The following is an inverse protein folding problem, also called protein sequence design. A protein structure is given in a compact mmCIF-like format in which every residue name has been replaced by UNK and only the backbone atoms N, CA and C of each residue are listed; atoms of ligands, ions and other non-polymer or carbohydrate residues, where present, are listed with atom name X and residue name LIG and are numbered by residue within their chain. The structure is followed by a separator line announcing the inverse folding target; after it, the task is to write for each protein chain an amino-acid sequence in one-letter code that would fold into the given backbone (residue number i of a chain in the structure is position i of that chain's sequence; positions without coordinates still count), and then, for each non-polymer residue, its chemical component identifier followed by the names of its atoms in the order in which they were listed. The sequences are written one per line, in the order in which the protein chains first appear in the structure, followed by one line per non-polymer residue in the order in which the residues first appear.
data_IF_839312477214
#
_entry.id   IF_839312477214
#
_cell.length_a   1.000
_cell.length_b   1.000
_cell.length_c   1.000
_cell.angle_alpha   90.00
_cell.angle_beta   90.00
_cell.angle_gamma   90.00
#
_symmetry.space_group_name_H-M   'P 1'
#
loop_
_entity.id
_entity.type
_entity.pdbx_description
1 polymer ?
#
# COMPACT_ATOMS: atom_id res chain seq x y z
N UNK A 1 25.11 -0.08 -19.37
CA UNK A 1 26.25 -0.14 -18.52
C UNK A 1 25.32 -1.38 -18.11
N UNK A 2 26.26 -2.82 -18.06
CA UNK A 2 25.33 -3.25 -17.10
C UNK A 2 25.70 -2.89 -15.65
N UNK A 3 24.68 -3.40 -14.67
CA UNK A 3 24.27 -2.97 -13.47
C UNK A 3 23.07 -1.80 -13.30
N UNK A 4 23.25 -1.56 -11.72
CA UNK A 4 22.04 -0.45 -11.91
C UNK A 4 23.09 1.32 -11.59
N UNK A 5 22.02 1.79 -12.19
CA UNK A 5 22.56 3.41 -12.39
C UNK A 5 21.31 4.04 -12.33
N UNK A 6 21.06 5.80 -12.46
CA UNK A 6 20.75 6.87 -12.31
C UNK A 6 20.05 6.60 -14.09
N UNK A 7 18.65 7.11 -14.22
CA UNK A 7 18.50 7.67 -15.67
C UNK A 7 18.58 8.74 -16.51
N UNK A 8 19.15 9.70 -15.32
CA UNK A 8 19.23 10.64 -15.98
C UNK A 8 18.44 12.06 -16.33
N UNK A 9 17.28 11.69 -16.15
CA UNK A 9 16.15 12.36 -16.92
C UNK A 9 15.80 13.91 -15.61
N UNK A 10 15.87 14.96 -16.45
CA UNK A 10 15.36 15.92 -15.63
C UNK A 10 14.66 16.00 -14.53
N UNK A 11 14.71 16.50 -13.49
CA UNK A 11 13.94 16.48 -12.05
C UNK A 11 13.06 14.64 -11.88
N UNK A 12 14.11 13.90 -12.15
CA UNK A 12 14.00 12.57 -11.63
C UNK A 12 14.94 12.59 -9.85
N UNK A 13 13.77 12.95 -9.49
CA UNK A 13 13.86 12.02 -7.52
C UNK A 13 14.35 11.31 -6.91
N UNK A 14 14.39 10.10 -8.01
CA UNK A 14 14.37 8.44 -7.71
C UNK A 14 16.13 8.50 -8.24
N UNK A 15 16.85 9.33 -9.35
CA UNK A 15 17.96 9.43 -9.46
C UNK A 15 18.82 9.54 -8.44
N UNK A 16 18.55 10.40 -7.31
CA UNK A 16 19.56 10.79 -6.47
C UNK A 16 19.29 9.42 -4.93
N UNK A 17 18.70 8.17 -5.31
CA UNK A 17 18.30 7.27 -4.62
C UNK A 17 18.71 6.18 -5.41
N UNK A 18 18.94 6.22 -6.32
CA UNK A 18 19.81 4.72 -7.35
C UNK A 18 21.40 5.05 -7.35
N UNK A 19 21.67 4.01 -6.66
CA UNK A 19 22.91 3.49 -6.66
C UNK A 19 24.17 3.17 -8.05
N UNK A 20 24.88 3.48 -8.30
CA UNK A 20 25.77 2.93 -9.53
C UNK A 20 26.52 2.22 -9.30
N UNK A 21 26.35 0.36 -9.78
CA UNK A 21 26.58 -0.56 -9.45
C UNK A 21 26.61 -1.94 -10.17
N UNK A 22 27.00 -2.52 -10.32
CA UNK A 22 26.95 -3.83 -10.62
C UNK A 22 26.71 -4.78 -9.66
N UNK A 23 26.77 -4.61 -8.48
CA UNK A 23 26.61 -5.64 -7.18
C UNK A 23 25.88 -5.25 -6.54
N UNK A 24 24.79 -5.62 -5.40
CA UNK A 24 24.24 -5.41 -4.05
C UNK A 24 24.84 -6.06 -3.03
N UNK A 25 24.18 -5.55 -2.02
CA UNK A 25 24.89 -6.58 -0.75
C UNK A 25 23.49 -6.31 0.34
N UNK A 26 22.91 -7.59 0.92
CA UNK A 26 21.75 -7.37 1.48
C UNK A 26 22.57 -6.89 3.08
N UNK A 27 22.19 -6.09 4.04
CA UNK A 27 22.70 -5.26 5.31
C UNK A 27 21.70 -6.75 6.23
N UNK A 28 20.99 -7.51 5.93
CA UNK A 28 20.41 -8.73 7.04
C UNK A 28 21.60 -9.41 6.87
N UNK A 29 21.99 -10.39 5.55
CA UNK A 29 22.25 -11.59 5.29
C UNK A 29 24.02 -11.00 4.89
N UNK A 30 24.26 -10.19 4.82
CA UNK A 30 25.76 -9.48 4.38
C UNK A 30 26.12 -10.09 2.70
N UNK A 31 25.25 -11.12 2.44
CA UNK A 31 25.62 -11.53 1.51
C UNK A 31 25.43 -10.71 -0.25
N UNK A 32 26.30 -11.25 -1.36
CA UNK A 32 26.31 -10.14 -2.06
C UNK A 32 25.58 -10.75 -3.51
N UNK A 33 25.08 -9.96 -3.84
CA UNK A 33 24.58 -10.80 -5.28
C UNK A 33 25.05 -9.75 -6.56
N UNK A 34 24.91 -10.34 -7.77
CA UNK A 34 25.53 -9.60 -9.03
C UNK A 34 24.13 -8.94 -9.57
N UNK A 35 24.05 -8.06 -10.60
CA UNK A 35 23.21 -7.34 -11.55
C UNK A 35 23.34 -7.40 -12.53
N UNK A 36 22.99 -8.61 -13.38
CA UNK A 36 23.33 -9.06 -14.47
C UNK A 36 22.61 -7.78 -15.60
N UNK A 37 21.48 -7.50 -15.70
CA UNK A 37 20.82 -6.44 -16.42
C UNK A 37 21.66 -4.75 -15.96
N UNK A 38 21.15 -4.25 -17.01
CA UNK A 38 21.46 -2.58 -17.31
C UNK A 38 20.01 -2.14 -16.43
N UNK A 39 19.64 -1.71 -15.48
CA UNK A 39 18.69 -1.14 -15.15
C UNK A 39 19.33 0.09 -14.73
N UNK A 40 17.78 1.39 -14.71
CA UNK A 40 17.63 2.11 -14.10
C UNK A 40 16.56 2.77 -13.46
N UNK A 41 16.26 3.41 -13.13
CA UNK A 41 15.19 4.42 -12.70
C UNK A 41 13.86 4.22 -13.15
N UNK A 42 13.67 4.18 -14.30
CA UNK A 42 12.39 3.98 -15.56
C UNK A 42 12.52 2.28 -15.71
N UNK A 43 13.33 1.49 -15.03
CA UNK A 43 13.17 -0.19 -15.18
C UNK A 43 11.76 -0.33 -14.71
N UNK A 44 11.23 -1.84 -15.44
CA UNK A 44 10.12 -2.20 -14.70
C UNK A 44 9.92 -3.61 -14.59
N UNK A 45 8.97 -4.46 -13.99
CA UNK A 45 9.09 -5.79 -13.84
C UNK A 45 10.50 -5.95 -12.79
N UNK A 46 10.69 -4.99 -11.96
CA UNK A 46 12.12 -5.32 -11.43
C UNK A 46 11.79 -5.58 -9.81
N UNK A 47 12.58 -6.21 -8.94
CA UNK A 47 13.26 -6.74 -7.79
C UNK A 47 13.99 -5.54 -6.93
N UNK A 48 13.44 -5.09 -6.14
CA UNK A 48 14.46 -3.32 -5.60
C UNK A 48 15.14 -3.51 -4.40
N UNK A 49 16.24 -2.85 -3.90
CA UNK A 49 16.54 -2.91 -2.22
C UNK A 49 16.49 -1.58 -2.16
N UNK A 50 16.19 -0.90 -1.33
CA UNK A 50 16.32 0.57 -0.34
C UNK A 50 17.07 -0.13 0.98
N UNK A 51 18.40 0.48 1.26
CA UNK A 51 18.79 0.53 2.09
C UNK A 51 18.85 1.89 3.43
N UNK A 52 18.67 1.94 4.91
CA UNK A 52 18.14 2.96 5.38
C UNK A 52 19.91 3.69 5.53
N UNK A 53 19.94 4.78 5.33
CA UNK A 53 21.41 5.53 5.96
C UNK A 53 21.27 5.64 7.03
N UNK A 54 20.53 5.28 8.18
CA UNK A 54 20.53 5.74 9.89
C UNK A 54 20.36 4.19 10.43
N UNK A 55 20.27 3.27 9.73
CA UNK A 55 20.12 1.78 10.51
C UNK A 55 20.45 0.96 9.34
N UNK A 56 21.04 -0.62 9.65
CA UNK A 56 21.05 -1.85 9.47
C UNK A 56 19.78 -2.51 8.70
N UNK A 57 18.73 -1.63 8.34
CA UNK A 57 17.55 -2.59 8.00
C UNK A 57 17.09 -1.74 6.19
N UNK A 58 17.12 -3.01 5.22
CA UNK A 58 17.02 -3.01 3.77
C UNK A 58 15.05 -3.01 3.39
N UNK A 59 14.41 -2.20 2.66
CA UNK A 59 13.60 -2.62 2.15
C UNK A 59 13.40 -3.35 0.93
N UNK A 60 12.54 -3.99 0.49
CA UNK A 60 12.64 -5.10 -0.72
C UNK A 60 11.66 -5.02 -0.97
N UNK A 61 11.85 -4.84 -2.24
CA UNK A 61 10.37 -4.32 -3.20
C UNK A 61 10.40 -5.07 -4.77
N UNK A 62 9.12 -5.11 -5.43
CA UNK A 62 8.96 -5.20 -6.51
C UNK A 62 7.96 -4.54 -7.16
N UNK A 63 8.01 -4.06 -7.91
CA UNK A 63 7.20 -3.65 -9.18
C UNK A 63 7.27 -4.07 -10.41
N UNK A 64 5.64 -3.90 -10.85
CA UNK A 64 5.53 -4.13 -12.23
C UNK A 64 5.52 -2.29 -13.05
N UNK A 65 5.10 -1.50 -12.54
CA UNK A 65 5.31 -0.18 -12.99
C UNK A 65 7.05 0.52 -12.71
N UNK A 66 6.86 1.53 -12.77
CA UNK A 66 8.40 1.86 -13.48
C UNK A 66 9.00 2.30 -11.92
N UNK A 67 10.10 1.76 -11.91
CA UNK A 67 10.81 2.13 -10.36
C UNK A 67 10.55 3.29 -10.09
N UNK A 68 10.92 4.53 -10.46
CA UNK A 68 10.53 5.58 -10.89
C UNK A 68 9.47 6.03 -9.83
N UNK A 69 8.60 5.60 -10.89
CA UNK A 69 6.63 5.96 -10.51
C UNK A 69 6.34 5.36 -9.02
N UNK A 70 7.09 4.06 -8.56
CA UNK A 70 6.94 3.65 -7.38
C UNK A 70 7.58 3.80 -6.19
N UNK A 71 8.68 4.18 -6.25
CA UNK A 71 9.16 5.32 -5.23
C UNK A 71 8.91 6.52 -5.18
N UNK A 72 8.45 7.37 -6.19
CA UNK A 72 7.70 8.49 -6.24
C UNK A 72 6.75 8.03 -5.31
N UNK A 73 5.57 7.68 -5.35
CA UNK A 73 4.74 7.36 -4.56
C UNK A 73 4.88 7.08 -2.85
N UNK A 74 5.76 5.97 -3.16
CA UNK A 74 6.32 6.06 -1.73
C UNK A 74 6.46 7.01 -0.87
N UNK A 75 7.34 8.22 -1.39
CA UNK A 75 7.77 9.32 -0.73
C UNK A 75 6.50 10.36 -0.89
N UNK A 76 5.56 10.47 -1.47
CA UNK A 76 4.44 11.80 -1.73
C UNK A 76 3.30 10.64 -0.74
N UNK A 77 3.42 9.03 -0.27
CA UNK A 77 2.64 8.46 1.16
C UNK A 77 3.45 8.74 2.48
N UNK A 78 4.71 8.94 2.09
CA UNK A 78 5.31 8.86 4.17
C UNK A 78 4.99 10.41 4.48
N UNK A 79 3.61 10.77 4.54
CA UNK A 79 3.39 12.09 5.23
C UNK A 79 3.11 11.70 6.35
N UNK A 80 3.33 12.08 7.82
CA UNK A 80 2.93 11.85 8.87
C UNK A 80 1.31 10.82 9.41
N UNK A 81 1.86 9.48 9.45
CA UNK A 81 0.44 8.74 10.31
C UNK A 81 0.67 9.30 11.58
N UNK A 82 0.67 10.65 12.14
CA UNK A 82 -0.09 10.75 13.72
C UNK A 82 -1.68 10.01 13.74
N UNK A 83 -1.36 9.19 14.34
CA UNK A 83 -2.29 8.22 14.51
C UNK A 83 -3.46 8.21 15.47
N UNK A 84 -3.45 9.69 15.30
CA UNK A 84 -4.65 10.63 15.84
C UNK A 84 -5.25 11.73 15.90
N UNK A 85 -4.92 12.24 14.41
CA UNK A 85 -5.61 13.18 13.69
C UNK A 85 -7.09 12.65 13.38
N UNK A 86 -7.92 13.33 13.81
CA UNK A 86 -9.50 13.77 12.70
C UNK A 86 -9.13 13.72 11.36
N UNK A 87 -9.56 12.21 10.84
CA UNK A 87 -9.42 12.66 9.48
C UNK A 87 -10.28 13.33 9.03
N UNK A 88 -10.15 14.36 8.17
CA UNK A 88 -11.56 15.18 7.39
C UNK A 88 -12.25 14.65 6.57
N UNK A 89 -13.15 13.34 6.51
CA UNK A 89 -13.63 12.75 5.80
C UNK A 89 -14.39 14.03 4.60
N UNK A 90 -14.66 14.68 5.18
CA UNK A 90 -15.50 15.68 4.00
C UNK A 90 -14.61 16.02 3.17
N UNK A 91 -13.39 16.59 3.26
CA UNK A 91 -11.68 17.33 2.65
C UNK A 91 -11.51 16.04 1.24
N UNK A 92 -11.86 14.81 2.03
CA UNK A 92 -12.08 13.43 0.80
C UNK A 92 -13.21 13.31 -0.13
N UNK A 93 -13.94 13.83 0.05
CA UNK A 93 -15.57 13.68 -0.90
C UNK A 93 -15.50 14.75 -1.37
N UNK A 94 -15.66 14.22 -3.20
CA UNK A 94 -15.85 14.94 -4.41
C UNK A 94 -17.18 14.09 -5.23
N UNK A 95 -18.73 14.96 -5.60
CA UNK A 95 -19.79 14.70 -6.14
C UNK A 95 -19.98 13.08 -5.43
N UNK A 96 -19.69 12.87 -4.11
CA UNK A 96 -20.06 11.74 -3.17
C UNK A 96 -19.55 10.78 -3.46
N UNK A 97 -17.99 10.83 -3.74
CA UNK A 97 -17.26 9.95 -4.26
C UNK A 97 -15.64 10.48 -3.86
N UNK A 98 -14.88 9.13 -4.04
CA UNK A 98 -13.62 9.70 -3.30
C UNK A 98 -12.81 10.48 -4.41
N UNK A 99 -12.26 11.90 -3.47
CA UNK A 99 -11.73 13.24 -4.63
C UNK A 99 -10.27 12.54 -4.46
N UNK A 100 -9.50 11.87 -3.96
CA UNK A 100 -8.17 10.86 -4.74
C UNK A 100 -8.08 9.60 -4.57
N UNK A 101 -7.06 9.29 -5.74
CA UNK A 101 -6.35 7.72 -5.81
C UNK A 101 -6.41 7.13 -4.18
N UNK A 102 -6.61 6.17 -3.97
CA UNK A 102 -6.36 4.63 -2.60
C UNK A 102 -5.70 4.38 -2.66
N UNK A 103 -4.46 4.07 -1.61
CA UNK A 103 -3.77 2.96 -1.49
C UNK A 103 -3.85 2.43 0.11
N UNK A 104 -2.93 1.75 -0.37
CA UNK A 104 -2.71 0.45 0.89
C UNK A 104 -2.20 1.56 2.18
N UNK A 105 -2.37 1.31 3.28
CA UNK A 105 -2.21 2.13 4.25
C UNK A 105 -0.39 1.36 4.32
N UNK A 106 0.10 0.30 3.91
CA UNK A 106 1.76 -0.21 4.50
C UNK A 106 2.14 -0.51 3.44
N UNK A 107 1.78 -0.14 2.35
CA UNK A 107 2.45 -0.42 0.74
C UNK A 107 1.99 0.75 0.04
N UNK A 108 2.66 0.85 -0.97
CA UNK A 108 2.26 1.48 -2.77
C UNK A 108 1.22 1.01 -3.27
N UNK A 109 0.60 -0.16 -2.82
CA UNK A 109 -0.32 -0.97 -3.59
C UNK A 109 -1.71 -0.35 -4.20
N UNK A 110 -1.84 0.21 -5.17
CA UNK A 110 -3.38 0.58 -5.38
C UNK A 110 -4.43 0.28 -5.53
N UNK A 111 -5.16 0.64 -4.48
CA UNK A 111 -6.39 0.05 -4.00
C UNK A 111 -7.75 0.84 -4.96
N UNK A 112 -7.69 1.64 -5.10
CA UNK A 112 -8.79 2.22 -5.67
C UNK A 112 -8.76 3.74 -6.72
N UNK A 113 -9.03 3.71 -8.06
CA UNK A 113 -8.63 4.66 -8.36
C UNK A 113 -9.87 5.88 -8.05
N UNK A 114 -8.99 7.22 -8.30
CA UNK A 114 -9.94 8.32 -8.22
C UNK A 114 -11.25 8.45 -8.62
N UNK A 115 -12.45 8.42 -7.95
CA UNK A 115 -13.97 8.65 -8.51
C UNK A 115 -14.74 7.22 -8.49
N UNK A 116 -14.09 6.44 -7.76
CA UNK A 116 -14.55 4.88 -8.04
C UNK A 116 -15.68 4.38 -7.06
N UNK A 117 -15.02 4.64 -5.74
CA UNK A 117 -15.75 4.51 -4.56
C UNK A 117 -16.86 4.91 -4.25
N UNK A 118 -17.72 5.32 -3.63
CA UNK A 118 -18.53 6.38 -3.14
C UNK A 118 -18.62 6.02 -1.74
N UNK A 119 -19.10 7.25 -1.17
CA UNK A 119 -18.86 7.58 0.22
C UNK A 119 -20.57 7.00 0.64
N UNK A 120 -19.90 6.09 2.16
CA UNK A 120 -21.14 5.52 2.82
C UNK A 120 -20.75 5.53 4.69
N UNK A 121 -21.57 6.06 5.02
CA UNK A 121 -21.94 6.23 6.75
C UNK A 121 -22.01 4.52 6.87
N UNK A 122 -21.49 4.05 7.62
CA UNK A 122 -22.03 2.81 8.14
C UNK A 122 -21.13 1.92 9.52
N UNK A 123 -21.75 1.75 10.68
CA UNK A 123 -20.90 1.28 11.94
C UNK A 123 -20.43 0.50 11.61
N UNK A 124 -19.06 -0.67 11.02
CA UNK A 124 -19.00 -2.05 11.27
C UNK A 124 -17.73 -2.20 12.12
N UNK A 125 -17.41 -3.25 13.02
CA UNK A 125 -16.72 -3.68 13.77
C UNK A 125 -15.40 -4.31 13.11
N UNK A 126 -14.43 -3.89 12.98
CA UNK A 126 -12.88 -4.55 12.13
C UNK A 126 -12.25 -4.82 13.35
N UNK A 127 -11.66 -5.85 12.91
CA UNK A 127 -10.52 -6.66 13.67
C UNK A 127 -9.16 -5.25 13.53
N UNK A 128 -8.37 -5.20 14.19
CA UNK A 128 -7.22 -4.37 14.27
C UNK A 128 -6.16 -4.84 13.04
N UNK A 129 -5.74 -3.82 12.30
CA UNK A 129 -5.10 -4.24 11.45
C UNK A 129 -3.30 -4.39 11.57
N UNK A 130 -3.09 -5.79 11.40
CA UNK A 130 -1.84 -6.21 11.92
C UNK A 130 -1.70 -7.70 12.14
N UNK A 131 -0.60 -8.07 12.05
CA UNK A 131 -0.47 -9.58 12.40
C UNK A 131 -0.57 -9.77 14.04
N UNK A 132 -0.99 -10.99 13.77
CA UNK A 132 -1.45 -11.35 15.41
C UNK A 132 -0.08 -11.50 16.09
N UNK A 133 -0.03 -11.05 17.31
CA UNK A 133 0.71 -10.97 18.29
C UNK A 133 0.90 -12.57 18.87
N UNK A 134 1.62 -13.19 18.55
CA UNK A 134 2.68 -14.07 18.87
C UNK A 134 2.14 -14.38 20.51
N UNK A 135 0.83 -14.77 21.31
CA UNK A 135 0.69 -14.85 22.78
C UNK A 135 -0.31 -14.31 23.59
N UNK A 136 -0.96 -13.38 22.63
CA UNK A 136 -2.63 -13.51 23.04
C UNK A 136 -3.54 -14.25 22.96
N UNK A 137 -3.93 -15.17 23.98
CA UNK A 137 -5.16 -15.58 24.51
C UNK A 137 -5.72 -14.68 24.74
N UNK A 138 -7.49 -15.05 23.96
CA UNK A 138 -9.02 -14.42 24.64
C UNK A 138 -9.14 -13.00 23.76
N UNK A 139 -9.05 -12.25 22.95
CA UNK A 139 -9.57 -11.48 22.58
C UNK A 139 -9.13 -10.51 21.61
N UNK A 140 -9.66 -10.79 20.37
CA UNK A 140 -9.31 -9.91 18.74
C UNK A 140 -9.81 -8.66 19.39
N UNK A 141 -8.79 -7.74 19.48
CA UNK A 141 -8.92 -6.15 19.29
C UNK A 141 -9.70 -5.38 18.71
N UNK A 142 -10.92 -5.03 18.62
CA UNK A 142 -12.14 -4.63 17.39
C UNK A 142 -12.02 -3.34 17.67
N UNK A 143 -11.96 -2.59 16.19
CA UNK A 143 -12.35 -0.68 16.54
C UNK A 143 -13.83 -0.92 15.62
N UNK A 144 -14.79 0.13 16.40
CA UNK A 144 -15.78 0.35 15.52
C UNK A 144 -15.25 1.73 14.53
N UNK A 145 -15.67 1.52 13.04
CA UNK A 145 -15.06 2.22 12.19
C UNK A 145 -16.90 2.66 11.21
N UNK A 146 -17.01 4.01 10.83
CA UNK A 146 -18.21 4.65 10.61
C UNK A 146 -17.77 4.72 9.09
N UNK A 147 -16.76 5.48 8.21
CA UNK A 147 -16.40 5.88 7.12
C UNK A 147 -15.53 5.14 6.01
N UNK A 148 -17.07 4.90 5.10
CA UNK A 148 -16.16 3.62 3.80
C UNK A 148 -16.10 4.29 2.49
N UNK A 149 -15.69 4.26 1.59
CA UNK A 149 -16.15 3.78 0.37
C UNK A 149 -16.69 2.69 0.06
N UNK A 150 -17.86 2.49 -0.59
CA UNK A 150 -18.19 1.41 -1.20
C UNK A 150 -18.30 1.21 -2.17
N UNK A 151 -17.99 -0.11 -2.92
CA UNK A 151 -17.69 -0.38 -4.47
C UNK A 151 -18.57 -1.35 -4.26
N UNK A 152 -19.42 -1.53 -5.86
CA UNK A 152 -20.38 -2.60 -5.75
C UNK A 152 -19.70 -4.23 -6.72
N UNK A 153 -18.61 -3.29 -7.15
CA UNK A 153 -18.00 -4.71 -8.34
C UNK A 153 -16.64 -5.01 -7.97
N UNK A 154 -16.10 -5.92 -7.39
CA UNK A 154 -15.03 -6.41 -7.54
C UNK A 154 -13.84 -6.22 -8.62
N UNK A 155 -14.42 -6.04 -9.65
CA UNK A 155 -13.71 -5.29 -10.32
C UNK A 155 -13.34 -3.82 -10.86
N UNK A 156 -13.91 -3.14 -9.93
CA UNK A 156 -13.36 -2.12 -9.83
C UNK A 156 -12.22 -1.62 -8.98
N UNK A 157 -11.88 -2.18 -8.34
CA UNK A 157 -10.55 -2.37 -7.41
C UNK A 157 -9.16 -2.35 -8.82
N UNK A 158 -8.26 -1.85 -7.89
CA UNK A 158 -6.94 -2.54 -8.83
C UNK A 158 -6.00 -3.21 -8.22
N UNK A 159 -5.79 -3.35 -6.82
CA UNK A 159 -4.85 -4.50 -5.92
C UNK A 159 -5.51 -4.80 -4.73
N UNK A 160 -6.86 -5.35 -4.89
CA UNK A 160 -7.20 -5.52 -3.63
C UNK A 160 -7.14 -7.04 -3.53
N UNK A 161 -7.26 -7.86 -2.26
CA UNK A 161 -7.44 -9.32 -2.32
C UNK A 161 -9.04 -9.39 -1.28
N UNK A 162 -9.29 -10.79 -0.85
CA UNK A 162 -10.46 -11.24 -0.06
C UNK A 162 -9.73 -12.16 0.69
N UNK A 163 -10.18 -12.18 2.33
CA UNK A 163 -9.58 -13.01 3.11
C UNK A 163 -10.52 -14.17 2.78
N UNK A 164 -10.20 -15.60 3.37
CA UNK A 164 -10.94 -16.69 3.83
C UNK A 164 -12.09 -16.08 4.80
N UNK A 165 -13.85 -16.60 4.60
CA UNK A 165 -14.88 -16.39 5.35
C UNK A 165 -14.44 -16.46 6.98
N UNK A 166 -14.24 -15.40 7.79
CA UNK A 166 -14.35 -15.69 9.37
C UNK A 166 -15.45 -15.32 10.20
N UNK A 167 -16.28 -15.94 10.51
CA UNK A 167 -17.60 -15.19 11.50
C UNK A 167 -18.48 -14.53 10.83
N UNK A 168 -18.47 -15.38 9.61
CA UNK A 168 -19.73 -14.98 8.59
C UNK A 168 -18.91 -13.88 7.91
N UNK A 169 -17.75 -13.49 7.92
CA UNK A 169 -17.55 -12.22 7.13
C UNK A 169 -16.12 -12.27 6.32
N UNK A 170 -16.11 -12.00 4.98
CA UNK A 170 -15.32 -11.32 4.11
C UNK A 170 -14.50 -10.29 4.14
N UNK A 171 -13.03 -10.18 4.69
CA UNK A 171 -12.13 -8.95 4.94
C UNK A 171 -11.61 -8.89 3.55
N UNK A 172 -10.95 -7.42 3.14
CA UNK A 172 -10.35 -6.42 2.29
C UNK A 172 -8.71 -6.79 2.84
N UNK A 173 -8.02 -7.41 1.82
CA UNK A 173 -6.67 -7.28 2.54
C UNK A 173 -5.86 -6.60 1.11
N UNK A 174 -5.02 -6.04 1.30
CA UNK A 174 -4.04 -5.12 0.45
C UNK A 174 -3.63 -6.85 -0.44
N UNK A 175 -4.09 -6.75 -1.90
CA UNK A 175 -3.37 -8.24 -2.83
C UNK A 175 -1.70 -7.83 -2.61
N UNK A 176 -0.63 -7.03 -2.78
CA UNK A 176 0.89 -6.39 -2.65
C UNK A 176 1.54 -7.05 -1.44
N UNK A 177 0.78 -6.83 -0.54
CA UNK A 177 1.59 -7.09 1.43
C UNK A 177 0.86 -7.53 2.12
N UNK A 178 -0.85 -8.14 1.73
CA UNK A 178 -1.82 -9.14 2.35
C UNK A 178 -2.16 -8.17 3.85
N UNK A 179 -1.47 -7.02 4.03
CA UNK A 179 -2.15 -6.08 5.06
C UNK A 179 -3.64 -6.02 5.05
N UNK A 180 -4.70 -6.44 6.32
CA UNK A 180 -5.74 -6.55 6.30
C UNK A 180 -6.03 -6.46 7.63
N UNK A 181 -7.49 -6.44 8.18
CA UNK A 181 -8.62 -6.01 7.38
C UNK A 181 -8.54 -4.58 7.02
N UNK A 182 -8.36 -4.05 5.41
CA UNK A 182 -8.62 -2.68 5.49
C UNK A 182 -9.74 -2.40 5.19
N UNK A 183 -10.83 -3.46 5.15
CA UNK A 183 -12.32 -3.18 5.01
C UNK A 183 -13.61 -4.46 4.94
N UNK A 184 -14.63 -4.90 4.55
CA UNK A 184 -15.56 -5.96 4.60
C UNK A 184 -16.04 -6.05 3.25
N UNK A 185 -16.78 -7.13 2.92
CA UNK A 185 -17.23 -7.12 1.70
C UNK A 185 -18.86 -7.90 2.78
N UNK A 186 -20.24 -7.31 2.20
CA UNK A 186 -21.42 -7.79 2.58
C UNK A 186 -21.94 -8.96 1.63
N UNK A 187 -21.93 -10.42 2.07
CA UNK A 187 -21.94 -11.53 1.35
C UNK A 187 -23.16 -11.81 0.33
N UNK A 188 -24.36 -10.87 1.35
CA UNK A 188 -25.62 -10.92 0.29
C UNK A 188 -25.26 -10.21 -0.88
N UNK A 189 -25.19 -8.47 -0.82
CA UNK A 189 -25.13 -7.95 -1.89
C UNK A 189 -24.29 -7.99 -2.94
N UNK A 190 -22.93 -8.62 -2.11
CA UNK A 190 -21.88 -8.77 -2.98
C UNK A 190 -20.63 -7.50 -2.87
N UNK A 191 -21.52 -6.62 -2.63
CA UNK A 191 -20.48 -4.86 -2.18
C UNK A 191 -19.90 -4.84 -1.25
N UNK A 192 -18.61 -4.39 -1.39
CA UNK A 192 -17.16 -3.84 -0.45
C UNK A 192 -16.92 -2.95 -0.04
N UNK A 193 -16.73 -2.83 1.41
CA UNK A 193 -16.65 -1.32 1.69
C UNK A 193 -15.23 -1.27 2.79
N UNK A 194 -14.58 -0.11 1.93
CA UNK A 194 -13.10 -0.21 2.32
C UNK A 194 -13.03 1.09 3.80
N UNK A 195 -12.30 0.80 4.33
CA UNK A 195 -12.37 1.69 5.82
C UNK A 195 -11.66 3.12 5.15
N UNK A 196 -11.87 4.34 5.03
CA UNK A 196 -11.40 5.49 5.13
C UNK A 196 -10.16 5.76 6.24
N UNK A 197 -10.09 4.81 6.95
CA UNK A 197 -9.49 5.16 8.24
C UNK A 197 -7.72 4.61 8.42
N UNK A 198 -8.55 3.38 7.52
CA UNK A 198 -7.32 2.11 6.89
C UNK A 198 -6.44 2.34 5.85
N UNK A 199 -6.47 3.29 5.28
CA UNK A 199 -5.93 3.45 3.44
C UNK A 199 -5.34 4.57 3.83
N UNK A 200 -4.40 5.20 2.50
CA UNK A 200 -3.43 6.51 1.89
C UNK A 200 -4.66 7.23 0.91
N UNK A 201 -4.94 8.35 0.75
CA UNK A 201 -4.94 9.64 0.11
C UNK A 201 -3.95 9.93 -1.12
N UNK A 202 -4.28 9.94 -2.47
CA UNK A 202 -2.77 10.52 -3.25
C UNK A 202 -3.84 10.46 -4.28
N UNK A 203 -2.74 11.63 -5.34
CA UNK A 203 -2.94 11.79 -6.92
C UNK A 203 -1.99 10.89 -7.67
#
# INVERSE_FOLDING_TARGET
TVGSHPCNKPRCLVCNMCSTSKTFTSSSTQKSYSIFEDLTCESKNIVYQIQCKLCPKDYIGSTINSLRTSITVQRTMSGNNDLNSTVDVQSLIEEGKNKQTVFCIQCPSKILCKGVGHYKEIEFSLPNAGPKKIGSEGGVDKEVLKDYWQVDNIYDFENIGYSNTVDGHKYLICADCEVGPLGWQNLETKASYLAVARVKYGD
#
